data_IF_147642113904
#
_entry.id   IF_147642113904
#
_cell.length_a   1.000
_cell.length_b   1.000
_cell.length_c   1.000
_cell.angle_alpha   90.00
_cell.angle_beta   90.00
_cell.angle_gamma   90.00
#
_symmetry.space_group_name_H-M   'P 1'
#
loop_
_entity.id
_entity.type
_entity.pdbx_description
1 polymer ?
#
# COMPACT_ATOMS: atom_id res chain seq x y z
N UNK A 1 -9.32 12.05 12.12
CA UNK A 1 -8.23 11.21 11.53
C UNK A 1 -7.09 12.47 11.03
N UNK A 2 -5.99 12.10 11.30
CA UNK A 2 -5.13 13.03 10.82
C UNK A 2 -3.63 12.05 10.17
N UNK A 3 -3.22 12.69 9.15
CA UNK A 3 -2.00 12.75 8.42
C UNK A 3 -0.78 11.34 9.47
N UNK A 4 -0.74 11.73 10.73
CA UNK A 4 0.07 11.13 11.20
C UNK A 4 -0.32 8.85 11.30
N UNK A 5 -1.51 9.07 11.31
CA UNK A 5 -1.97 7.75 11.18
C UNK A 5 -1.60 6.96 10.31
N UNK A 6 -1.77 7.64 9.33
CA UNK A 6 -1.83 6.92 7.67
C UNK A 6 -0.60 6.42 7.60
N UNK A 7 0.50 7.62 8.14
CA UNK A 7 2.08 7.39 7.61
C UNK A 7 2.51 6.32 8.55
N UNK A 8 2.40 6.60 9.86
CA UNK A 8 2.47 5.04 11.00
C UNK A 8 1.86 3.51 9.73
N UNK A 9 0.20 3.67 9.42
CA UNK A 9 -0.07 2.60 8.82
C UNK A 9 0.72 1.96 7.81
N UNK A 10 0.77 3.28 6.80
CA UNK A 10 1.16 2.67 5.32
C UNK A 10 3.06 2.24 5.28
N UNK A 11 4.07 3.17 6.50
CA UNK A 11 5.26 2.63 7.07
C UNK A 11 5.40 1.13 7.10
N UNK A 12 4.33 0.88 8.18
CA UNK A 12 4.33 -0.53 8.83
C UNK A 12 3.79 -1.51 8.08
N UNK A 13 3.16 -1.27 6.92
CA UNK A 13 2.41 -2.01 5.89
C UNK A 13 4.39 -2.62 4.58
N UNK A 14 4.92 -0.96 4.48
CA UNK A 14 5.93 -1.13 3.73
C UNK A 14 6.39 -2.17 4.46
N UNK A 15 6.94 -2.28 5.40
CA UNK A 15 8.18 -3.39 6.60
C UNK A 15 7.22 -4.83 5.71
N UNK A 16 6.10 -5.14 5.88
CA UNK A 16 5.07 -6.09 5.76
C UNK A 16 5.46 -6.38 4.52
N UNK A 17 5.49 -5.73 3.52
CA UNK A 17 5.40 -6.39 2.03
C UNK A 17 6.79 -6.85 1.67
N UNK A 18 7.84 -5.61 2.07
CA UNK A 18 9.36 -6.04 1.81
C UNK A 18 9.64 -7.93 2.73
N UNK A 19 8.97 -7.38 3.86
CA UNK A 19 9.64 -9.17 4.01
C UNK A 19 8.66 -9.94 3.67
N UNK A 20 7.24 -10.36 2.95
CA UNK A 20 6.37 -10.73 2.14
C UNK A 20 7.30 -10.89 0.71
N UNK A 21 7.87 -10.07 0.41
CA UNK A 21 8.81 -10.01 -1.57
C UNK A 21 10.01 -11.07 -0.63
N UNK A 22 10.53 -10.89 0.29
CA UNK A 22 11.70 -12.46 0.89
C UNK A 22 11.24 -13.49 0.46
N UNK A 23 9.87 -13.83 1.53
CA UNK A 23 9.19 -14.86 1.10
C UNK A 23 8.74 -15.67 -0.47
N UNK A 24 8.28 -14.93 -1.23
CA UNK A 24 7.71 -15.02 -2.23
C UNK A 24 9.22 -15.21 -3.31
N UNK A 25 10.66 -14.86 -2.70
CA UNK A 25 11.40 -15.34 -3.42
C UNK A 25 11.78 -17.10 -3.18
N UNK A 26 11.71 -16.83 -1.68
CA UNK A 26 11.91 -18.59 -1.36
C UNK A 26 10.81 -19.65 -1.67
N UNK A 27 9.53 -19.08 -2.24
CA UNK A 27 8.34 -19.96 -2.81
C UNK A 27 8.47 -19.70 -4.27
N UNK A 28 9.63 -19.16 -4.81
CA UNK A 28 9.78 -19.45 -6.13
C UNK A 28 8.61 -18.41 -6.96
N UNK A 29 7.97 -17.31 -6.60
CA UNK A 29 7.39 -16.36 -7.39
C UNK A 29 7.88 -15.96 -8.56
N UNK A 30 7.05 -15.57 -9.56
CA UNK A 30 7.46 -15.03 -10.95
C UNK A 30 8.24 -13.59 -10.31
N UNK A 31 9.37 -13.47 -10.79
CA UNK A 31 10.19 -12.11 -10.40
C UNK A 31 9.40 -10.83 -10.38
N UNK A 32 8.94 -10.85 -11.66
CA UNK A 32 7.74 -9.81 -12.27
C UNK A 32 6.59 -9.50 -11.14
N UNK A 33 6.03 -10.53 -10.98
CA UNK A 33 4.90 -10.13 -10.05
C UNK A 33 5.38 -10.07 -8.99
N UNK A 34 6.34 -10.12 -8.14
CA UNK A 34 6.68 -9.78 -6.98
C UNK A 34 7.58 -8.87 -7.02
N UNK A 35 7.77 -7.82 -7.98
CA UNK A 35 8.70 -6.65 -8.16
C UNK A 35 7.55 -6.10 -8.20
N UNK A 36 6.45 -5.73 -8.94
CA UNK A 36 4.90 -5.26 -8.61
C UNK A 36 4.76 -5.11 -7.50
N UNK A 37 4.52 -5.88 -6.69
CA UNK A 37 3.94 -6.27 -5.13
C UNK A 37 5.25 -5.16 -4.46
N UNK A 38 6.09 -5.43 -4.70
CA UNK A 38 7.14 -4.80 -3.75
C UNK A 38 6.65 -2.89 -4.48
N UNK A 39 7.33 -2.56 -5.47
CA UNK A 39 7.03 -1.49 -6.16
C UNK A 39 5.91 -0.42 -5.23
N UNK A 40 4.33 -1.23 -5.53
CA UNK A 40 3.46 -0.07 -5.36
C UNK A 40 3.30 -0.73 -3.65
N UNK A 41 3.24 -1.91 -3.00
CA UNK A 41 3.04 -2.02 -1.59
C UNK A 41 4.26 -0.64 -0.93
N UNK A 42 5.46 -0.37 -1.22
CA UNK A 42 6.05 0.16 -0.25
C UNK A 42 6.04 1.93 -1.36
N UNK A 43 5.46 2.08 -2.33
CA UNK A 43 5.10 3.31 -2.77
C UNK A 43 4.11 4.41 -1.81
N UNK A 44 3.28 3.53 -1.41
CA UNK A 44 2.01 3.54 -0.72
C UNK A 44 2.91 4.94 0.46
N UNK A 45 3.32 4.24 1.24
CA UNK A 45 3.88 5.23 2.65
C UNK A 45 5.09 5.78 1.99
N UNK A 46 5.70 5.84 0.90
CA UNK A 46 6.76 6.62 0.13
C UNK A 46 5.54 7.81 -0.03
N UNK A 47 4.59 7.93 -1.17
CA UNK A 47 4.03 8.81 -1.37
C UNK A 47 2.97 9.94 0.08
N UNK A 48 2.62 8.87 1.17
CA UNK A 48 2.37 9.98 2.40
C UNK A 48 3.40 10.19 3.22
N UNK A 49 4.15 9.59 2.85
CA UNK A 49 6.24 10.68 3.30
C UNK A 49 5.84 11.46 2.41
N UNK A 50 6.02 11.83 1.57
CA UNK A 50 6.26 12.70 0.81
C UNK A 50 5.31 13.82 1.26
N UNK A 51 4.03 13.53 0.69
CA UNK A 51 2.45 14.31 0.81
C UNK A 51 2.73 15.19 2.32
N UNK A 52 3.64 14.79 3.94
CA UNK A 52 3.73 15.54 4.52
C UNK A 52 4.36 17.02 4.59
N UNK A 53 5.41 16.79 3.56
CA UNK A 53 6.34 17.67 2.99
C UNK A 53 6.21 18.61 1.74
N UNK A 54 4.68 18.50 1.73
CA UNK A 54 4.18 19.09 -0.04
C UNK A 54 3.97 20.56 1.06
N UNK A 55 4.21 21.65 -0.14
CA UNK A 55 4.18 23.33 -0.02
C UNK A 55 3.42 23.54 -0.10
N UNK A 56 2.42 23.05 -0.55
CA UNK A 56 1.00 23.55 -1.05
C UNK A 56 -0.30 22.66 -0.48
N UNK A 57 -1.27 22.69 -0.84
CA UNK A 57 -2.37 22.09 -0.79
C UNK A 57 -2.51 21.13 -1.63
N UNK A 58 -2.35 21.50 -3.18
CA UNK A 58 -2.24 21.23 -4.02
C UNK A 58 -1.69 19.92 -4.26
N UNK A 59 0.26 20.12 -3.41
CA UNK A 59 1.11 19.53 -3.56
C UNK A 59 0.71 17.88 -2.20
N UNK A 60 -0.19 18.22 -1.73
CA UNK A 60 -0.14 17.19 -0.55
C UNK A 60 -1.24 16.24 -1.50
N UNK A 61 -2.64 16.94 -2.07
CA UNK A 61 -3.46 16.09 -2.94
C UNK A 61 -3.22 14.85 -3.65
N UNK A 62 -2.01 15.72 -4.43
CA UNK A 62 -1.46 14.82 -5.58
C UNK A 62 -0.34 13.63 -4.98
N UNK A 63 -0.08 13.81 -4.33
CA UNK A 63 0.93 12.86 -3.50
C UNK A 63 -0.32 11.70 -2.49
N UNK A 64 -1.39 12.15 -2.01
CA UNK A 64 -1.98 11.31 -1.58
C UNK A 64 -3.36 10.45 -2.31
N UNK A 65 -3.31 11.42 -3.14
CA UNK A 65 -4.12 10.71 -4.80
C UNK A 65 -3.06 9.42 -5.53
N UNK A 66 -1.64 9.72 -5.46
CA UNK A 66 -1.09 8.59 -5.77
C UNK A 66 -0.78 7.73 -5.33
N UNK A 67 -0.57 7.75 -3.92
CA UNK A 67 -0.88 6.98 -2.73
C UNK A 67 -2.11 5.95 -2.68
N UNK A 68 -3.22 6.67 -3.01
CA UNK A 68 -4.80 5.74 -3.21
C UNK A 68 -4.50 4.98 -4.72
N UNK A 69 -3.88 5.44 -5.44
CA UNK A 69 -3.79 4.68 -6.78
C UNK A 69 -2.84 3.54 -6.52
N UNK A 70 -1.56 3.61 -5.95
CA UNK A 70 -1.03 2.47 -5.81
C UNK A 70 -1.44 1.50 -4.44
N UNK A 71 -2.15 1.88 -3.41
CA UNK A 71 -2.73 1.13 -2.67
C UNK A 71 -3.86 0.32 -2.82
N UNK A 72 -4.66 0.88 -4.50
CA UNK A 72 -5.40 -0.33 -4.99
C UNK A 72 -5.20 -0.84 -6.15
N UNK A 73 -3.78 -0.85 -6.39
CA UNK A 73 -2.70 -1.97 -7.42
C UNK A 73 -2.22 -2.93 -6.47
N UNK A 74 -1.76 -2.68 -5.50
CA UNK A 74 -1.59 -3.45 -4.30
C UNK A 74 -2.32 -4.91 -3.96
N UNK A 75 -3.75 -3.88 -3.64
CA UNK A 75 -4.46 -4.99 -3.23
C UNK A 75 -4.44 -5.79 -4.52
N UNK A 76 -4.82 -5.57 -5.69
CA UNK A 76 -4.70 -6.43 -7.11
C UNK A 76 -3.68 -7.22 -7.31
N UNK A 77 -2.25 -7.17 -6.35
CA UNK A 77 -1.30 -8.41 -6.90
C UNK A 77 -2.11 -9.13 -5.88
N UNK A 78 -2.33 -8.40 -4.02
CA UNK A 78 -2.40 -9.76 -3.33
C UNK A 78 -3.41 -10.70 -3.72
N UNK A 79 -4.15 -10.11 -4.17
CA UNK A 79 -5.76 -10.88 -4.93
C UNK A 79 -4.96 -12.41 -5.52
N UNK A 80 -4.36 -11.11 -6.36
CA UNK A 80 -3.47 -12.47 -7.57
C UNK A 80 -3.07 -13.58 -7.18
N UNK A 81 -2.29 -12.97 -6.28
CA UNK A 81 -1.01 -13.61 -5.54
C UNK A 81 -1.80 -14.93 -4.36
N UNK A 82 -2.93 -14.61 -4.21
CA UNK A 82 -3.78 -15.38 -3.26
C UNK A 82 -4.43 -16.71 -4.37
N UNK A 83 -4.54 -16.29 -5.05
CA UNK A 83 -5.78 -16.88 -5.96
C UNK A 83 -4.54 -18.02 -6.96
N UNK A 84 -3.23 -18.00 -6.67
CA UNK A 84 -2.19 -18.26 -7.76
C UNK A 84 -1.70 -19.22 -6.34
N UNK A 85 -1.67 -19.06 -5.58
CA UNK A 85 -1.41 -20.18 -4.36
C UNK A 85 0.21 -19.93 -3.91
N UNK A 86 0.44 -18.57 -4.21
CA UNK A 86 1.65 -18.22 -3.37
C UNK A 86 1.10 -17.94 -1.81
N UNK A 87 -0.12 -17.16 -0.96
CA UNK A 87 -0.35 -16.83 0.36
C UNK A 87 -1.17 -17.50 0.65
N UNK A 88 -1.03 -18.43 1.88
CA UNK A 88 -1.92 -18.92 2.79
C UNK A 88 -3.37 -17.96 2.49
N UNK A 89 -4.20 -18.74 3.05
CA UNK A 89 -5.33 -18.05 3.83
C UNK A 89 -5.31 -16.90 4.84
N UNK A 90 -4.53 -17.07 5.41
CA UNK A 90 -4.07 -16.41 7.12
C UNK A 90 -3.01 -15.19 6.47
N UNK A 91 -2.17 -15.33 5.75
CA UNK A 91 -1.77 -14.57 5.02
C UNK A 91 -2.08 -13.66 4.38
N UNK A 92 -3.15 -14.05 3.40
CA UNK A 92 -4.16 -13.14 2.25
C UNK A 92 -4.99 -12.04 3.58
N UNK A 93 -5.77 -12.99 4.32
CA UNK A 93 -6.62 -11.80 4.90
C UNK A 93 -6.05 -10.98 5.87
N UNK A 94 -4.51 -10.98 6.53
CA UNK A 94 -4.10 -10.70 7.31
C UNK A 94 -3.87 -9.31 6.45
N UNK A 95 -3.13 -9.48 5.49
CA UNK A 95 -2.87 -8.31 4.66
C UNK A 95 -4.00 -7.70 3.89
N UNK A 96 -5.08 -8.18 3.55
CA UNK A 96 -6.14 -7.75 3.01
C UNK A 96 -6.90 -6.55 4.18
N UNK A 97 -6.86 -6.74 5.34
CA UNK A 97 -7.40 -5.94 6.61
C UNK A 97 -5.83 -4.87 6.27
N UNK A 98 -5.13 -5.09 6.76
CA UNK A 98 -4.47 -3.81 6.42
C UNK A 98 -4.44 -2.72 5.31
N UNK A 99 -4.57 -3.25 4.09
CA UNK A 99 -4.71 -2.29 3.10
C UNK A 99 -6.41 -2.03 2.81
N UNK A 100 -7.03 -2.32 3.00
CA UNK A 100 -8.56 -2.16 3.58
C UNK A 100 -8.58 -0.55 4.51
N UNK A 101 -8.13 -1.06 5.26
CA UNK A 101 -7.84 0.25 6.32
C UNK A 101 -7.01 0.86 5.89
N UNK A 102 -5.96 1.43 5.20
CA UNK A 102 -5.44 2.43 4.47
C UNK A 102 -6.19 2.72 3.60
N UNK A 103 -6.80 2.33 2.88
CA UNK A 103 -7.67 2.86 1.53
C UNK A 103 -8.68 3.36 2.25
N UNK A 104 -9.17 3.16 3.10
CA UNK A 104 -10.16 4.02 4.12
C UNK A 104 -9.79 4.95 4.28
N UNK A 105 -8.57 5.15 4.88
CA UNK A 105 -8.06 6.34 5.69
C UNK A 105 -7.83 7.02 4.38
N UNK A 106 -6.88 6.59 3.23
CA UNK A 106 -6.68 7.81 2.13
C UNK A 106 -7.66 8.36 1.77
N UNK A 107 -8.70 7.46 0.68
CA UNK A 107 -9.98 7.83 0.46
C UNK A 107 -10.80 8.91 1.20
N UNK A 108 -10.65 8.65 2.62
CA UNK A 108 -11.07 10.18 3.67
C UNK A 108 -10.98 11.11 3.42
N UNK A 109 -9.49 10.77 3.60
CA UNK A 109 -8.60 12.09 3.17
C UNK A 109 -8.25 13.12 2.03
N UNK A 110 -8.13 12.54 1.10
CA UNK A 110 -8.37 12.14 -0.26
C UNK A 110 -9.82 13.24 -0.32
N UNK A 111 -10.91 12.90 -0.03
CA UNK A 111 -12.14 12.90 -0.05
C UNK A 111 -12.36 14.65 1.13
N UNK A 112 -11.70 14.69 1.50
CA UNK A 112 -11.84 15.55 2.80
C UNK A 112 -10.96 16.69 2.50
N UNK A 113 -9.79 16.76 1.25
CA UNK A 113 -8.95 17.68 0.88
C UNK A 113 -9.09 18.10 -0.09
N UNK A 114 -10.13 17.47 -1.07
CA UNK A 114 -10.42 17.58 -2.75
C UNK A 114 -11.62 18.48 -2.80
N UNK A 115 -12.11 18.92 -1.53
CA UNK A 115 -13.79 19.40 -1.51
C UNK A 115 -12.91 21.06 -1.17
#
# INVERSE_FOLDING_TARGET
>A
MNSNVIESKSFDFAVRIVRLHKCLKSRQCDIAIARQLLRCGTSIGANVAEAQKGQSKADFNAKMNIAMKEANETYYWLRLLYATEYLSDKEFFSLEKDITEILAVITAICKKTNN
#
